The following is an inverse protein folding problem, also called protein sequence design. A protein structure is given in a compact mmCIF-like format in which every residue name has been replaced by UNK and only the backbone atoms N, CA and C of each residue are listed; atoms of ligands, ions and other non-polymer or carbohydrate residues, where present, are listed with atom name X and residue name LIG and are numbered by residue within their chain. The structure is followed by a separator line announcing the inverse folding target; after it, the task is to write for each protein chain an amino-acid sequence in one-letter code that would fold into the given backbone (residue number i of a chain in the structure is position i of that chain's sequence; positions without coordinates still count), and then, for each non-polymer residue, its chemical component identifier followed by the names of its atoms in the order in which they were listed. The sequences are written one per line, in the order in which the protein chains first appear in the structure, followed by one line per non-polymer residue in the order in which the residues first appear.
data_IF_540522204368
#
_entry.id   IF_540522204368
#
_cell.length_a   1.000
_cell.length_b   1.000
_cell.length_c   1.000
_cell.angle_alpha   90.00
_cell.angle_beta   90.00
_cell.angle_gamma   90.00
#
_symmetry.space_group_name_H-M   'P 1'
#
loop_
_entity.id
_entity.type
_entity.pdbx_description
1 polymer ?
#
# COMPACT_ATOMS: atom_id res chain seq x y z
N UNK A 1 13.86 39.49 4.57
CA UNK A 1 12.59 38.21 4.60
C UNK A 1 13.25 37.67 6.23
N UNK A 2 12.45 37.40 6.86
CA UNK A 2 12.60 37.14 8.14
C UNK A 2 12.94 35.87 7.93
N UNK A 3 13.77 34.89 8.47
CA UNK A 3 13.57 33.49 9.14
C UNK A 3 12.70 33.20 10.33
N UNK A 4 11.32 32.68 10.01
CA UNK A 4 10.42 32.43 11.17
C UNK A 4 11.29 31.40 11.20
N UNK A 5 11.59 31.26 12.82
CA UNK A 5 11.99 30.16 13.53
C UNK A 5 11.03 29.22 14.27
N UNK A 6 10.39 28.28 13.79
CA UNK A 6 9.75 27.53 13.66
C UNK A 6 9.89 26.99 15.35
N UNK A 7 10.20 28.32 16.64
CA UNK A 7 9.79 27.81 17.69
C UNK A 7 8.82 26.47 17.71
N UNK A 8 9.38 25.30 18.37
CA UNK A 8 8.64 24.03 18.83
C UNK A 8 7.60 24.07 19.09
N UNK A 9 6.25 23.77 18.62
CA UNK A 9 5.44 23.85 18.63
C UNK A 9 4.69 23.18 19.83
N UNK A 10 4.35 22.79 21.06
CA UNK A 10 4.24 22.43 22.41
C UNK A 10 3.59 21.32 22.17
N UNK A 11 2.80 21.72 21.12
CA UNK A 11 1.70 20.58 20.47
C UNK A 11 1.77 19.26 20.16
N UNK A 12 3.42 18.96 19.03
CA UNK A 12 4.30 18.49 18.41
C UNK A 12 5.65 17.76 18.62
N UNK A 13 5.65 18.13 20.59
CA UNK A 13 6.78 17.52 21.27
C UNK A 13 7.14 16.42 21.10
N UNK A 14 8.16 15.54 20.78
CA UNK A 14 8.67 14.48 20.31
C UNK A 14 8.51 13.49 19.19
N UNK A 15 6.75 13.85 18.95
CA UNK A 15 6.12 13.17 17.46
C UNK A 15 6.43 14.01 16.29
N UNK A 16 6.73 15.06 16.21
CA UNK A 16 6.49 15.94 15.15
C UNK A 16 5.30 16.47 14.44
N UNK A 17 5.22 16.51 13.23
CA UNK A 17 3.59 17.04 12.79
C UNK A 17 2.87 15.90 12.14
N UNK A 18 1.83 16.29 12.56
CA UNK A 18 0.28 15.25 11.90
C UNK A 18 0.44 15.19 10.63
N UNK A 19 0.07 13.83 10.61
CA UNK A 19 0.52 13.55 9.14
C UNK A 19 -1.52 13.23 8.91
N UNK A 20 -1.94 13.45 7.18
CA UNK A 20 -3.20 13.00 6.87
C UNK A 20 -3.20 11.29 6.98
N UNK A 21 -2.15 10.77 6.09
CA UNK A 21 -2.10 9.64 5.93
C UNK A 21 -1.21 8.97 5.98
N UNK A 22 -1.07 7.02 6.61
CA UNK A 22 -0.39 6.32 6.96
C UNK A 22 0.68 5.75 5.11
N UNK A 23 1.93 5.66 5.32
CA UNK A 23 2.89 4.80 4.26
C UNK A 23 2.08 3.78 4.05
N UNK A 24 1.31 4.01 2.66
CA UNK A 24 1.22 1.96 2.08
C UNK A 24 2.65 1.25 1.81
N UNK A 25 3.67 1.79 1.79
CA UNK A 25 5.09 0.75 1.16
C UNK A 25 5.51 0.02 2.57
N UNK A 26 5.03 0.58 3.59
CA UNK A 26 5.87 -0.68 5.09
C UNK A 26 4.62 -0.42 5.78
N UNK A 27 5.23 -1.31 6.79
CA UNK A 27 3.98 -1.24 7.83
C UNK A 27 3.68 -0.13 9.06
N UNK A 28 2.52 0.74 9.65
CA UNK A 28 3.29 1.67 10.29
C UNK A 28 3.69 1.14 11.68
N UNK A 29 4.35 2.40 11.97
CA UNK A 29 5.64 2.49 13.16
C UNK A 29 4.73 3.04 14.16
N UNK A 30 5.09 2.67 15.42
CA UNK A 30 4.52 3.67 16.73
C UNK A 30 4.21 5.16 16.43
N UNK A 31 5.61 5.65 15.82
CA UNK A 31 5.28 7.23 15.56
C UNK A 31 4.42 7.66 14.67
N UNK A 32 4.25 7.14 13.34
CA UNK A 32 3.46 6.86 11.93
C UNK A 32 2.02 7.30 12.83
N UNK A 33 1.40 5.82 13.48
CA UNK A 33 0.44 6.56 14.03
C UNK A 33 -0.16 7.08 15.03
N UNK A 34 0.75 7.44 16.03
CA UNK A 34 0.76 8.64 16.64
C UNK A 34 0.36 10.12 16.28
N UNK A 35 1.45 10.23 15.19
CA UNK A 35 1.31 11.60 14.13
C UNK A 35 -0.27 11.12 13.26
N UNK A 36 -0.79 10.23 13.07
CA UNK A 36 -2.54 10.02 12.49
C UNK A 36 -2.92 10.51 13.14
N UNK A 37 -3.06 10.17 14.45
CA UNK A 37 -3.97 10.33 15.57
C UNK A 37 -4.07 11.67 16.46
N UNK A 38 -3.34 12.34 16.01
CA UNK A 38 -2.97 14.20 16.82
C UNK A 38 -3.58 14.25 14.79
N UNK A 39 -3.48 13.81 14.11
CA UNK A 39 -4.32 14.61 12.86
C UNK A 39 -5.85 14.85 13.09
N UNK A 40 -6.21 13.42 13.35
CA UNK A 40 -7.83 13.12 13.62
C UNK A 40 -8.38 14.13 14.75
N UNK A 41 -7.71 14.07 15.47
CA UNK A 41 -7.93 14.91 16.99
C UNK A 41 -8.09 16.27 16.60
N UNK A 42 -6.58 16.88 16.44
CA UNK A 42 -6.16 18.26 16.75
C UNK A 42 -6.82 19.17 15.22
N UNK A 43 -6.56 18.22 13.90
CA UNK A 43 -6.66 18.87 12.38
C UNK A 43 -8.59 19.10 12.32
N UNK A 44 -8.85 17.51 12.87
CA UNK A 44 -10.16 17.25 12.12
C UNK A 44 -11.24 17.39 12.87
N UNK A 45 -10.90 17.73 14.66
CA UNK A 45 -11.49 18.11 15.57
C UNK A 45 -12.26 16.90 16.21
N UNK A 46 -11.80 15.62 15.91
CA UNK A 46 -13.14 14.52 16.11
C UNK A 46 -12.52 13.84 17.81
N UNK A 47 -13.49 13.57 18.59
CA UNK A 47 -13.50 12.98 19.85
C UNK A 47 -12.64 11.99 20.30
N UNK A 48 -11.61 12.23 20.97
CA UNK A 48 -10.35 10.93 20.84
C UNK A 48 -10.71 9.37 20.71
N UNK A 49 -11.58 8.85 21.30
CA UNK A 49 -12.16 7.90 21.25
C UNK A 49 -12.49 7.35 19.41
N UNK A 50 -12.93 8.68 18.93
CA UNK A 50 -13.59 8.78 17.25
C UNK A 50 -11.79 8.06 16.41
N UNK A 51 -11.14 9.10 16.80
CA UNK A 51 -9.86 9.44 16.72
C UNK A 51 -9.04 7.97 16.75
N UNK A 52 -8.54 7.39 18.07
CA UNK A 52 -8.47 6.03 18.10
C UNK A 52 -8.60 5.15 17.20
N UNK A 53 -9.74 4.66 17.35
CA UNK A 53 -10.83 4.13 16.50
C UNK A 53 -10.63 4.07 14.62
N UNK A 54 -10.65 5.44 14.30
CA UNK A 54 -10.14 6.10 12.19
C UNK A 54 -8.13 5.42 12.76
N UNK A 55 -7.84 5.95 13.48
CA UNK A 55 -6.30 5.45 13.39
C UNK A 55 -5.76 3.65 13.50
N UNK A 56 -6.47 3.24 14.08
CA UNK A 56 -6.77 1.72 14.02
C UNK A 56 -7.38 1.38 12.63
N UNK A 57 -8.21 2.07 12.41
CA UNK A 57 -9.25 1.24 11.14
C UNK A 57 -7.83 1.94 9.76
N UNK A 58 -7.09 2.86 9.81
CA UNK A 58 -6.10 2.28 8.66
C UNK A 58 -4.96 1.95 9.00
N UNK A 59 -4.47 1.85 10.11
CA UNK A 59 -3.52 0.82 10.43
C UNK A 59 -3.76 -0.77 9.53
N UNK A 60 -5.24 -1.03 10.00
CA UNK A 60 -5.55 -2.42 10.13
C UNK A 60 -5.38 -2.74 8.34
N UNK A 61 -6.18 -1.26 7.63
CA UNK A 61 -5.82 -1.48 5.95
C UNK A 61 -4.77 -1.79 5.52
N UNK A 62 -3.59 -1.69 6.37
CA UNK A 62 -2.37 -1.40 5.62
C UNK A 62 -1.72 -2.70 6.11
N UNK A 63 -2.28 -3.21 7.51
CA UNK A 63 -1.45 -4.89 7.06
C UNK A 63 -2.31 -5.73 6.50
N UNK A 64 -3.77 -5.43 6.39
CA UNK A 64 -4.80 -6.12 5.33
C UNK A 64 -4.12 -6.14 3.88
N UNK A 65 -4.04 -5.27 3.40
CA UNK A 65 -2.54 -5.41 2.38
C UNK A 65 -1.66 -5.79 1.92
N UNK A 66 -1.19 -6.08 3.37
CA UNK A 66 -0.05 -7.05 3.92
C UNK A 66 -0.15 -8.74 3.35
N UNK A 67 -1.09 -9.07 3.62
CA UNK A 67 -2.01 -10.39 4.01
C UNK A 67 -1.61 -10.85 5.32
N UNK A 68 -1.52 -9.67 6.04
CA UNK A 68 -1.13 -10.49 7.43
C UNK A 68 -2.50 -10.00 8.47
N UNK A 69 -3.29 -11.31 8.76
CA UNK A 69 -4.25 -11.09 9.83
C UNK A 69 -3.63 -10.07 10.85
N UNK A 70 -4.65 -9.61 11.16
CA UNK A 70 -5.17 -8.73 12.21
C UNK A 70 -5.71 -8.85 13.50
N UNK A 71 -5.59 -8.16 14.72
CA UNK A 71 -6.30 -8.21 16.33
C UNK A 71 -7.57 -7.24 16.01
N UNK A 72 -8.61 -7.64 16.89
CA UNK A 72 -9.65 -7.16 16.79
C UNK A 72 -9.56 -5.25 16.67
N UNK A 73 -10.40 -4.64 16.26
CA UNK A 73 -10.23 -3.32 16.67
C UNK A 73 -10.13 -2.86 17.83
N UNK A 74 -11.06 -3.56 18.79
CA UNK A 74 -10.76 -3.10 20.11
C UNK A 74 -9.26 -3.12 20.71
N UNK A 75 -8.27 -4.48 20.37
CA UNK A 75 -7.31 -4.25 20.55
C UNK A 75 -6.52 -3.71 20.17
N UNK A 76 -6.49 -3.23 19.40
CA UNK A 76 -5.61 -2.31 18.62
C UNK A 76 -5.58 -0.90 18.74
N UNK A 77 -7.03 -0.48 19.40
CA UNK A 77 -7.52 0.79 20.41
C UNK A 77 -6.95 0.81 21.77
N UNK A 78 -6.86 -0.69 22.13
CA UNK A 78 -6.16 -1.08 23.86
C UNK A 78 -4.50 0.02 23.53
N UNK A 79 -4.02 -0.64 22.42
CA UNK A 79 -2.91 -1.09 22.33
C UNK A 79 -2.37 0.71 22.38
N UNK A 80 -3.03 1.18 21.30
CA UNK A 80 -2.90 2.71 20.97
C UNK A 80 -2.96 3.62 21.54
N UNK A 81 -4.08 3.31 22.58
CA UNK A 81 -4.47 4.08 23.74
C UNK A 81 -3.42 4.34 25.14
N UNK A 82 -2.84 3.25 24.93
CA UNK A 82 -1.73 3.29 25.87
C UNK A 82 -0.79 3.83 25.63
N UNK A 83 -0.22 3.34 24.14
CA UNK A 83 0.93 4.16 23.47
C UNK A 83 0.75 5.74 23.19
N UNK A 84 -0.50 6.04 23.75
CA UNK A 84 -0.73 8.01 23.59
C UNK A 84 -1.02 8.47 24.85
N UNK A 85 -1.41 7.74 25.88
CA UNK A 85 -1.45 8.12 27.22
C UNK A 85 0.31 8.13 27.93
N UNK A 86 1.36 6.94 27.66
CA UNK A 86 2.31 6.71 27.50
C UNK A 86 2.90 8.57 27.29
N UNK A 87 2.73 8.66 26.33
CA UNK A 87 3.19 9.68 25.49
C UNK A 87 2.66 11.21 26.07
N UNK A 88 1.34 10.96 26.12
CA UNK A 88 0.85 12.61 27.53
C UNK A 88 1.46 12.22 28.82
N UNK A 89 1.93 11.40 29.90
CA UNK A 89 2.61 11.18 30.82
C UNK A 89 3.91 11.94 30.45
N UNK A 90 4.70 11.46 29.46
CA UNK A 90 5.99 11.98 28.91
C UNK A 90 5.87 13.94 28.68
N UNK A 91 5.17 14.01 28.10
CA UNK A 91 4.44 15.73 27.80
C UNK A 91 4.10 16.78 28.75
N UNK A 92 3.67 15.92 29.80
CA UNK A 92 3.51 16.68 31.11
C UNK A 92 5.25 16.80 31.62
N UNK A 93 6.11 16.47 32.09
CA UNK A 93 7.22 16.30 32.16
C UNK A 93 8.31 16.78 31.49
N UNK A 94 7.63 17.62 30.07
CA UNK A 94 9.13 17.82 28.89
C UNK A 94 9.57 18.66 29.84
N UNK A 95 9.15 19.78 30.60
CA UNK A 95 10.36 20.94 31.13
C UNK A 95 10.96 20.29 32.60
N UNK A 96 10.80 19.31 32.62
CA UNK A 96 12.12 18.95 34.73
C UNK A 96 13.30 18.46 33.32
N UNK A 97 14.20 18.78 34.60
CA UNK A 97 15.59 18.14 33.74
C UNK A 97 16.21 17.13 34.80
N UNK A 98 15.17 16.20 35.06
CA UNK A 98 15.49 14.93 35.98
C UNK A 98 15.94 13.90 35.04
N UNK A 99 17.42 13.34 35.12
CA UNK A 99 17.66 12.26 34.58
C UNK A 99 17.08 10.88 34.43
N UNK A 100 16.43 10.92 34.96
CA UNK A 100 14.92 9.59 35.18
C UNK A 100 13.79 9.97 34.23
N UNK A 101 13.66 11.35 33.55
CA UNK A 101 12.75 11.42 32.69
C UNK A 101 13.50 11.56 31.63
N UNK A 102 14.80 11.89 31.69
CA UNK A 102 15.47 12.14 30.06
C UNK A 102 15.63 10.49 29.70
N UNK A 103 16.33 9.41 30.68
CA UNK A 103 16.12 8.23 30.12
C UNK A 103 14.80 7.64 29.49
N UNK A 104 13.64 8.05 29.89
CA UNK A 104 11.98 7.49 30.11
C UNK A 104 11.49 8.35 28.03
N UNK A 105 12.31 9.28 28.16
CA UNK A 105 12.22 10.35 27.11
C UNK A 105 12.88 9.55 25.91
N UNK A 106 14.28 9.08 26.12
CA UNK A 106 15.05 8.59 24.87
C UNK A 106 14.59 7.21 24.69
N UNK A 107 14.42 6.22 25.84
CA UNK A 107 13.38 5.23 25.60
C UNK A 107 11.94 4.91 24.82
N UNK A 108 11.54 5.80 25.10
CA UNK A 108 10.30 6.13 24.17
C UNK A 108 10.01 6.78 22.31
N UNK A 109 11.44 7.23 22.43
CA UNK A 109 12.06 7.91 21.31
C UNK A 109 12.30 6.22 20.24
N UNK A 110 13.05 5.28 20.95
CA UNK A 110 13.38 3.95 20.65
C UNK A 110 12.14 3.30 20.09
N UNK A 111 11.39 3.28 21.57
CA UNK A 111 9.94 2.79 21.01
C UNK A 111 9.16 3.25 19.81
N UNK A 112 9.42 4.63 19.73
CA UNK A 112 8.96 5.09 18.37
C UNK A 112 9.04 4.70 17.26
N UNK A 113 10.51 4.28 16.76
CA UNK A 113 10.68 3.91 15.50
C UNK A 113 10.29 2.19 15.20
N UNK A 114 9.73 1.56 16.31
CA UNK A 114 9.41 0.15 16.25
C UNK A 114 8.05 -0.04 15.85
N UNK A 115 7.80 -1.17 15.16
CA UNK A 115 6.43 -1.47 14.67
C UNK A 115 5.19 -1.84 15.45
N UNK A 116 4.41 -0.72 14.57
CA UNK A 116 3.13 -0.90 15.57
C UNK A 116 1.84 -2.07 15.36
N UNK A 117 2.60 -3.19 16.10
CA UNK A 117 2.23 -4.32 15.78
C UNK A 117 0.86 -5.12 16.29
N UNK A 118 0.27 -4.87 15.22
CA UNK A 118 -1.70 -5.62 15.79
C UNK A 118 -1.58 -6.67 15.04
N UNK A 119 -0.52 -7.81 15.04
CA UNK A 119 -1.12 -9.07 13.88
C UNK A 119 -1.42 -9.82 15.20
N UNK A 120 -2.15 -10.78 14.81
CA UNK A 120 -3.20 -11.88 15.82
C UNK A 120 -1.42 -12.60 16.50
N UNK A 121 -2.14 -13.75 17.11
CA UNK A 121 -1.01 -13.85 18.32
C UNK A 121 -0.60 -15.10 17.61
N UNK A 122 -1.18 -16.24 17.11
CA UNK A 122 -0.65 -17.20 15.77
C UNK A 122 -0.71 -16.99 14.68
N UNK A 123 -0.34 -15.53 14.46
CA UNK A 123 0.00 -14.80 12.61
C UNK A 123 1.12 -15.97 12.32
N UNK A 124 2.05 -16.35 12.42
CA UNK A 124 2.64 -17.02 11.75
C UNK A 124 1.89 -18.49 11.58
N UNK A 125 1.48 -19.01 12.27
CA UNK A 125 0.40 -20.03 11.61
C UNK A 125 -0.38 -19.99 10.80
N UNK A 126 -1.25 -19.06 11.18
CA UNK A 126 -2.32 -18.81 9.73
C UNK A 126 -2.28 -17.88 8.80
N UNK A 127 -0.69 -16.90 8.51
CA UNK A 127 -0.24 -17.02 7.19
C UNK A 127 0.51 -18.20 6.46
N UNK A 128 0.03 -18.16 5.05
CA UNK A 128 0.12 -19.26 4.24
C UNK A 128 0.96 -19.29 3.57
N UNK A 129 1.59 -17.98 3.30
CA UNK A 129 2.44 -18.04 2.15
C UNK A 129 3.96 -17.60 3.26
N UNK A 130 5.15 -18.59 2.84
CA UNK A 130 6.49 -18.31 3.58
C UNK A 130 6.73 -16.86 3.06
N UNK A 131 6.89 -16.22 2.20
CA UNK A 131 7.13 -14.68 1.50
C UNK A 131 6.19 -13.75 2.50
N UNK A 132 5.09 -13.78 3.11
CA UNK A 132 4.35 -12.72 3.91
C UNK A 132 4.82 -12.99 5.33
N UNK A 133 5.16 -14.60 6.08
CA UNK A 133 5.72 -14.60 7.23
C UNK A 133 7.40 -13.89 7.25
N UNK A 134 8.25 -14.31 6.21
CA UNK A 134 9.73 -13.70 5.93
C UNK A 134 9.48 -12.45 6.12
N UNK A 135 8.40 -11.74 5.34
CA UNK A 135 8.34 -10.29 5.12
C UNK A 135 7.98 -9.82 6.81
N UNK A 136 7.22 -10.27 7.38
CA UNK A 136 6.65 -9.85 8.76
C UNK A 136 7.86 -10.13 9.80
N UNK A 137 8.42 -10.94 9.66
CA UNK A 137 9.67 -11.10 10.40
C UNK A 137 10.76 -10.32 9.92
N UNK A 138 10.97 -9.85 8.56
CA UNK A 138 12.18 -8.82 8.65
C UNK A 138 11.37 -6.59 8.97
N UNK A 139 10.22 -6.99 9.03
CA UNK A 139 9.75 -5.86 9.27
C UNK A 139 9.75 -5.66 11.21
N UNK A 140 9.77 -6.94 11.68
CA UNK A 140 9.74 -7.02 13.18
C UNK A 140 11.24 -6.36 13.20
N UNK A 141 12.37 -7.24 13.08
CA UNK A 141 13.81 -6.65 12.98
C UNK A 141 13.77 -5.24 12.81
N UNK A 142 13.92 -5.00 11.54
CA UNK A 142 13.97 -3.45 11.35
C UNK A 142 13.06 -2.87 9.80
N UNK A 143 11.98 -2.04 10.83
CA UNK A 143 10.61 -1.18 9.78
C UNK A 143 11.27 -1.05 8.26
N UNK A 144 12.63 -0.71 7.93
CA UNK A 144 12.92 -0.02 6.81
C UNK A 144 13.72 -1.08 5.60
N UNK A 145 13.99 -2.54 6.48
CA UNK A 145 14.51 -3.58 5.62
C UNK A 145 13.60 -3.91 4.46
N UNK A 146 11.92 -4.05 4.39
CA UNK A 146 11.51 -4.29 3.50
C UNK A 146 10.36 -3.50 2.76
N UNK A 147 9.46 -3.53 1.65
CA UNK A 147 9.26 -2.11 1.13
C UNK A 147 7.59 -3.72 0.68
N UNK A 148 6.61 -3.41 0.92
CA UNK A 148 5.35 -3.79 0.24
C UNK A 148 4.72 -3.34 -1.58
N UNK A 149 5.98 -2.74 -1.80
CA UNK A 149 6.05 -2.13 -3.09
C UNK A 149 6.43 -3.24 -4.34
N UNK A 150 5.20 -4.21 -4.58
CA UNK A 150 5.59 -5.15 -5.43
C UNK A 150 4.28 -5.85 -5.60
N UNK A 151 4.02 -5.97 -6.61
CA UNK A 151 3.10 -7.09 -6.61
C UNK A 151 3.48 -8.35 -7.15
N UNK A 152 3.59 -9.54 -6.45
CA UNK A 152 3.84 -10.73 -7.19
C UNK A 152 2.61 -11.26 -7.83
N UNK A 153 2.66 -11.06 -9.36
CA UNK A 153 1.80 -11.51 -9.62
C UNK A 153 1.15 -12.84 -10.40
N UNK A 154 2.00 -13.92 -9.66
CA UNK A 154 1.45 -15.37 -9.47
C UNK A 154 0.54 -15.12 -8.57
N UNK A 155 1.45 -15.05 -7.25
CA UNK A 155 0.32 -15.13 -6.06
C UNK A 155 -1.17 -14.24 -6.20
N UNK A 156 -1.19 -13.31 -6.67
CA UNK A 156 -2.44 -11.94 -6.81
C UNK A 156 -3.47 -13.19 -7.59
N UNK A 157 -2.84 -13.93 -8.99
CA UNK A 157 -3.31 -15.08 -9.77
C UNK A 157 -4.18 -15.74 -8.99
N UNK A 158 -3.35 -16.65 -8.22
CA UNK A 158 -4.05 -17.57 -7.60
C UNK A 158 -4.68 -17.25 -6.72
N UNK A 159 -4.84 -16.09 -6.09
CA UNK A 159 -5.50 -15.61 -4.69
C UNK A 159 -7.39 -14.60 -5.64
N UNK A 160 -7.00 -14.42 -6.71
CA UNK A 160 -8.32 -13.89 -7.53
C UNK A 160 -8.92 -15.23 -8.02
N UNK A 161 -8.12 -16.38 -8.58
CA UNK A 161 -9.24 -17.62 -8.60
C UNK A 161 -9.68 -18.43 -7.46
N UNK A 162 -9.22 -18.51 -6.23
CA UNK A 162 -10.03 -18.83 -4.78
C UNK A 162 -10.69 -17.87 -4.81
N UNK A 163 -10.43 -16.53 -4.84
CA UNK A 163 -11.74 -15.37 -4.68
C UNK A 163 -13.02 -15.98 -5.28
N UNK A 164 -12.79 -16.13 -6.61
CA UNK A 164 -13.57 -16.44 -7.04
C UNK A 164 -14.63 -17.41 -7.02
N UNK A 165 -13.96 -18.54 -7.01
CA UNK A 165 -14.67 -19.81 -6.12
C UNK A 165 -14.98 -19.82 -4.73
N UNK A 166 -14.47 -19.19 -4.29
CA UNK A 166 -15.43 -18.51 -2.54
C UNK A 166 -16.38 -17.81 -2.91
N UNK A 167 -16.44 -16.31 -3.49
CA UNK A 167 -17.44 -15.80 -4.00
C UNK A 167 -19.23 -16.87 -4.95
N UNK A 168 -18.30 -17.60 -5.86
CA UNK A 168 -19.29 -18.56 -6.25
C UNK A 168 -19.91 -19.25 -5.24
N UNK A 169 -19.13 -20.00 -4.34
CA UNK A 169 -20.00 -21.00 -3.06
C UNK A 169 -20.41 -20.52 -2.34
N UNK A 170 -20.30 -18.94 -1.90
CA UNK A 170 -21.51 -17.98 -1.03
C UNK A 170 -22.74 -17.15 -1.77
N UNK A 171 -22.36 -17.26 -3.01
CA UNK A 171 -23.82 -17.09 -3.88
C UNK A 171 -24.63 -18.45 -3.97
N UNK A 172 -23.97 -19.32 -4.56
CA UNK A 172 -24.64 -21.15 -4.28
C UNK A 172 -25.11 -21.09 -3.04
N UNK A 173 -24.67 -20.69 -1.91
CA UNK A 173 -25.19 -21.19 -0.73
C UNK A 173 -26.47 -19.81 -0.09
N UNK A 174 -26.45 -18.77 -0.44
CA UNK A 174 -27.19 -17.77 -0.18
C UNK A 174 -28.72 -18.00 -0.90
N UNK A 175 -28.37 -18.44 -2.48
CA UNK A 175 -29.45 -19.22 -2.93
C UNK A 175 -30.31 -20.54 -2.73
N UNK A 176 -29.84 -21.17 -1.98
CA UNK A 176 -30.36 -22.62 -1.27
C UNK A 176 -30.59 -22.09 -0.31
N UNK A 177 -30.29 -20.91 0.58
CA UNK A 177 -30.76 -20.25 2.28
C UNK A 177 -32.35 -19.50 1.71
N UNK A 178 -32.41 -18.77 0.67
CA UNK A 178 -33.28 -18.50 0.04
C UNK A 178 -34.66 -19.02 -0.51
N UNK A 179 -34.24 -20.11 -0.81
CA UNK A 179 -34.85 -21.23 -1.57
C UNK A 179 -36.02 -22.02 -0.40
N UNK A 180 -35.01 -21.96 0.68
CA UNK A 180 -35.22 -23.01 1.96
C UNK A 180 -36.59 -22.01 2.84
N UNK A 181 -35.90 -20.31 2.68
CA UNK A 181 -36.84 -19.67 3.44
C UNK A 181 -37.99 -18.96 2.61
N UNK A 182 -37.90 -19.04 1.59
CA UNK A 182 -39.36 -18.48 0.88
C UNK A 182 -40.19 -20.09 0.50
N UNK A 183 -39.93 -21.29 1.00
CA UNK A 183 -40.15 -22.59 0.30
C UNK A 183 -41.16 -22.87 1.67
N UNK A 184 -41.78 -22.50 2.23
CA UNK A 184 -42.92 -23.11 3.57
C UNK A 184 -44.40 -22.73 3.14
N UNK A 185 -44.50 -22.58 1.75
CA UNK A 185 -46.25 -22.71 1.08
C UNK A 185 -46.03 -23.57 0.07
N UNK A 186 -47.32 -24.62 -0.04
CA UNK A 186 -47.35 -25.57 -0.91
C UNK A 186 -46.10 -26.80 -1.50
N UNK A 187 -46.88 -27.84 -0.87
CA UNK A 187 -47.24 -28.74 -1.70
C UNK A 187 -45.73 -30.02 -2.91
N UNK A 188 -45.75 -30.91 -2.70
CA UNK A 188 -45.29 -32.16 -3.45
C UNK A 188 -45.03 -32.19 -4.57
N UNK A 189 -43.77 -32.09 -4.73
CA UNK A 189 -43.66 -32.80 -6.75
C UNK A 189 -42.59 -32.84 -6.77
N UNK A 190 -41.35 -33.51 -7.72
CA UNK A 190 -40.40 -33.35 -8.45
C UNK A 190 -38.67 -33.01 -7.69
N UNK A 191 -38.30 -33.98 -7.54
CA UNK A 191 -36.84 -34.55 -7.14
C UNK A 191 -36.28 -34.17 -9.07
N UNK A 192 -35.92 -32.88 -8.89
CA UNK A 192 -35.21 -32.29 -10.44
C UNK A 192 -33.42 -32.18 -10.18
N UNK A 193 -32.65 -33.38 -10.14
CA UNK A 193 -31.47 -32.74 -11.01
C UNK A 193 -30.55 -31.85 -10.40
N UNK A 194 -29.53 -32.83 -9.10
CA UNK A 194 -28.17 -32.50 -8.86
C UNK A 194 -27.69 -31.95 -10.63
N UNK A 195 -27.63 -30.77 -11.09
CA UNK A 195 -26.32 -30.73 -12.20
C UNK A 195 -25.39 -30.46 -11.44
N UNK A 196 -24.59 -31.41 -11.26
CA UNK A 196 -22.77 -31.57 -10.96
C UNK A 196 -22.31 -31.20 -11.95
N UNK A 197 -21.78 -29.77 -12.51
CA UNK A 197 -20.98 -29.41 -13.36
C UNK A 197 -19.66 -29.86 -12.44
N UNK A 198 -18.96 -30.72 -12.95
CA UNK A 198 -17.52 -31.52 -12.54
C UNK A 198 -16.86 -30.66 -13.72
N UNK A 199 -16.93 -29.55 -14.18
CA UNK A 199 -15.96 -29.19 -15.27
C UNK A 199 -14.34 -29.60 -14.54
N UNK A 200 -13.97 -30.56 -14.90
CA UNK A 200 -12.83 -31.04 -14.78
C UNK A 200 -11.93 -30.33 -15.89
N UNK A 201 -10.94 -29.29 -15.66
CA UNK A 201 -10.26 -28.60 -16.30
C UNK A 201 -8.81 -29.47 -16.21
N UNK A 202 -8.02 -29.81 -16.99
CA UNK A 202 -6.69 -30.09 -16.99
C UNK A 202 -5.52 -29.80 -16.61
N UNK A 203 -4.45 -29.78 -15.53
CA UNK A 203 -3.49 -29.38 -15.22
C UNK A 203 -2.56 -29.55 -16.13
N UNK A 204 -2.38 -28.56 -16.93
CA UNK A 204 -1.53 -27.81 -17.69
C UNK A 204 -0.02 -27.43 -16.78
N UNK A 205 1.01 -27.61 -16.48
CA UNK A 205 2.14 -27.23 -16.44
C UNK A 205 3.10 -26.60 -17.21
N UNK A 206 2.98 -25.14 -17.45
CA UNK A 206 3.30 -24.56 -18.45
C UNK A 206 4.18 -24.24 -17.79
N UNK A 207 5.53 -24.37 -18.03
CA UNK A 207 7.22 -23.98 -18.41
C UNK A 207 7.32 -23.08 -19.37
N UNK A 208 8.39 -22.03 -18.91
CA UNK A 208 8.34 -21.24 -19.46
C UNK A 208 9.41 -21.27 -20.44
N UNK A 209 9.61 -21.42 -21.71
CA UNK A 209 10.44 -21.28 -22.34
C UNK A 209 10.95 -20.05 -22.93
N UNK A 210 12.27 -19.88 -23.01
CA UNK A 210 12.64 -18.55 -23.33
C UNK A 210 12.37 -18.43 -24.96
N UNK A 211 12.09 -16.91 -25.09
CA UNK A 211 11.97 -16.75 -26.84
C UNK A 211 12.37 -14.76 -26.95
N UNK A 212 13.74 -15.37 -27.33
CA UNK A 212 14.05 -14.21 -28.18
C UNK A 212 13.05 -13.73 -29.78
N UNK A 213 12.83 -12.16 -29.39
CA UNK A 213 11.99 -12.05 -30.94
C UNK A 213 13.11 -11.45 -31.88
N UNK A 214 12.86 -12.32 -33.29
CA UNK A 214 13.61 -11.77 -34.54
C UNK A 214 12.13 -12.19 -35.47
N UNK A 215 11.81 -11.42 -36.10
CA UNK A 215 10.91 -11.24 -37.09
C UNK A 215 10.60 -11.94 -38.00
N UNK A 216 8.99 -11.58 -38.73
CA UNK A 216 9.36 -11.10 -40.37
C UNK A 216 8.42 -9.87 -40.62
N UNK A 217 8.64 -9.30 -41.80
CA UNK A 217 8.09 -8.60 -42.76
C UNK A 217 6.40 -9.27 -43.07
N UNK A 218 5.90 -8.09 -43.59
CA UNK A 218 5.07 -7.70 -45.11
C UNK A 218 4.03 -7.35 -45.28
N UNK A 219 4.57 -6.40 -46.22
CA UNK A 219 3.95 -4.99 -47.07
C UNK A 219 2.52 -4.92 -47.58
N UNK A 220 1.77 -3.88 -47.21
CA UNK A 220 0.92 -3.18 -48.70
C UNK A 220 0.52 -1.76 -48.77
N UNK A 221 0.89 -0.99 -49.72
CA UNK A 221 1.68 0.36 -50.46
C UNK A 221 0.32 0.71 -50.60
N UNK A 222 0.55 2.05 -51.18
CA UNK A 222 -0.45 3.40 -51.91
C UNK A 222 -0.24 4.53 -51.07
N UNK A 223 -0.45 6.15 -51.87
CA UNK A 223 0.42 6.45 -52.11
C UNK A 223 -0.20 7.99 -52.32
N UNK A 224 0.69 9.38 -52.51
CA UNK A 224 0.48 10.45 -52.57
C UNK A 224 1.08 11.46 -51.75
N UNK A 225 2.42 11.66 -52.20
CA UNK A 225 2.95 13.22 -51.43
C UNK A 225 2.19 14.73 -51.64
N UNK A 226 2.34 16.14 -51.52
CA UNK A 226 3.98 16.76 -50.96
C UNK A 226 2.81 17.61 -49.86
N UNK A 227 4.18 18.23 -49.19
CA UNK A 227 4.02 19.40 -48.29
C UNK A 227 5.03 19.72 -47.11
N UNK A 228 5.70 20.64 -47.07
CA UNK A 228 6.58 21.25 -46.03
C UNK A 228 7.86 20.54 -45.01
N UNK A 229 8.63 20.44 -45.96
CA UNK A 229 9.88 20.22 -44.96
C UNK A 229 9.96 20.94 -43.70
N UNK A 230 10.19 20.36 -42.57
CA UNK A 230 10.99 20.80 -41.36
C UNK A 230 11.98 19.83 -40.95
N UNK A 231 13.20 20.39 -41.00
CA UNK A 231 14.18 18.93 -40.13
C UNK A 231 14.11 19.03 -39.01
N UNK A 232 13.99 17.79 -38.62
CA UNK A 232 13.35 17.11 -37.12
C UNK A 232 14.29 17.50 -36.54
N UNK A 233 14.92 18.27 -35.55
CA UNK A 233 16.44 18.62 -34.94
C UNK A 233 15.89 17.24 -34.01
N UNK A 234 17.27 15.90 -34.06
CA UNK A 234 17.31 15.29 -32.76
C UNK A 234 17.49 15.63 -31.77
N UNK A 235 16.67 15.56 -31.00
CA UNK A 235 16.68 15.52 -29.14
C UNK A 235 17.71 14.74 -28.52
N UNK A 236 18.78 15.45 -28.17
CA UNK A 236 19.60 14.95 -27.12
C UNK A 236 19.14 14.27 -25.90
N UNK A 237 20.00 13.78 -25.46
CA UNK A 237 19.36 12.96 -24.13
C UNK A 237 18.75 14.19 -23.24
N UNK A 238 17.47 14.11 -22.87
CA UNK A 238 16.77 15.13 -21.94
C UNK A 238 17.56 15.54 -20.62
N UNK A 239 17.77 13.99 -20.06
CA UNK A 239 19.02 13.92 -18.70
C UNK A 239 20.21 14.26 -19.22
N UNK A 240 20.87 14.94 -19.74
CA UNK A 240 22.18 15.61 -19.89
C UNK A 240 22.04 16.96 -20.03
N UNK A 241 20.69 17.56 -19.43
CA UNK A 241 20.41 18.66 -19.61
C UNK A 241 20.62 19.74 -18.15
N UNK A 242 21.73 19.93 -17.77
CA UNK A 242 21.60 20.62 -16.18
C UNK A 242 20.61 21.48 -15.52
N UNK A 243 19.63 22.09 -16.33
CA UNK A 243 18.65 22.41 -15.90
C UNK A 243 17.12 21.84 -15.42
N UNK A 244 17.10 20.73 -16.29
CA UNK A 244 16.26 19.63 -16.13
C UNK A 244 16.88 18.72 -14.95
N UNK A 245 18.21 18.32 -14.97
CA UNK A 245 18.34 17.83 -13.48
C UNK A 245 18.43 18.45 -12.15
N UNK A 246 18.53 19.62 -12.52
CA UNK A 246 18.52 20.49 -11.54
C UNK A 246 16.76 20.60 -11.09
N UNK A 247 15.73 20.83 -12.05
CA UNK A 247 14.72 20.44 -11.73
C UNK A 247 14.22 19.20 -10.98
N UNK A 248 14.64 18.72 -10.92
CA UNK A 248 14.43 16.88 -10.85
C UNK A 248 14.70 16.84 -9.54
N UNK A 249 16.09 17.17 -8.90
CA UNK A 249 16.46 17.18 -7.65
C UNK A 249 15.96 18.54 -6.87
N UNK A 250 15.21 19.35 -7.23
CA UNK A 250 14.39 20.25 -6.29
C UNK A 250 13.32 19.70 -5.69
N UNK A 251 12.68 18.64 -6.76
CA UNK A 251 11.30 17.97 -6.47
C UNK A 251 11.81 16.50 -5.98
N UNK A 252 13.43 16.16 -5.71
CA UNK A 252 13.38 14.84 -5.15
C UNK A 252 13.04 14.25 -5.68
N UNK A 253 12.58 14.00 -7.25
CA UNK A 253 12.54 13.07 -7.86
C UNK A 253 13.32 11.78 -8.51
N UNK A 254 13.02 10.58 -7.96
CA UNK A 254 14.14 9.32 -8.28
C UNK A 254 14.09 9.24 -9.87
N UNK A 255 15.17 9.01 -10.40
CA UNK A 255 15.74 8.61 -11.70
C UNK A 255 14.27 7.68 -12.56
N UNK A 256 13.92 6.85 -11.83
CA UNK A 256 13.09 5.67 -12.55
C UNK A 256 11.49 6.26 -12.69
N UNK A 257 11.07 7.56 -11.41
CA UNK A 257 9.98 8.32 -11.35
C UNK A 257 10.11 9.60 -13.03
N UNK A 258 11.52 10.12 -12.88
CA UNK A 258 12.22 11.07 -14.18
C UNK A 258 11.68 10.65 -15.68
N UNK A 259 11.98 9.27 -15.57
CA UNK A 259 11.75 8.31 -16.81
C UNK A 259 10.23 8.82 -17.03
N UNK A 260 9.44 8.35 -16.37
CA UNK A 260 7.78 7.75 -16.44
C UNK A 260 7.53 9.21 -16.95
N UNK A 261 7.82 10.54 -16.34
CA UNK A 261 7.20 11.73 -16.43
C UNK A 261 7.81 12.20 -18.06
N UNK A 262 9.01 11.98 -18.26
CA UNK A 262 9.92 12.27 -19.57
C UNK A 262 8.63 11.48 -20.65
N UNK A 263 8.79 10.50 -20.28
CA UNK A 263 8.10 9.96 -21.62
C UNK A 263 6.59 10.17 -21.01
N UNK A 264 5.84 10.45 -20.52
CA UNK A 264 4.60 11.03 -20.72
C UNK A 264 4.45 12.68 -21.39
N UNK A 265 5.50 13.46 -21.27
CA UNK A 265 5.40 14.73 -21.95
C UNK A 265 5.98 14.56 -23.01
N UNK A 266 6.63 13.41 -23.36
CA UNK A 266 7.62 13.32 -24.84
C UNK A 266 5.92 12.49 -25.78
N UNK A 267 5.72 11.98 -25.18
CA UNK A 267 4.00 11.18 -26.07
C UNK A 267 3.19 12.73 -26.26
N UNK A 268 2.91 13.26 -25.02
CA UNK A 268 2.11 14.70 -25.31
C UNK A 268 2.57 15.57 -26.25
N UNK A 269 3.90 15.59 -26.37
CA UNK A 269 4.69 16.34 -27.96
C UNK A 269 4.61 15.62 -28.83
N UNK A 270 3.73 14.24 -29.01
CA UNK A 270 4.21 13.85 -30.36
C UNK A 270 5.18 13.34 -30.80
N UNK A 271 6.39 13.11 -29.61
CA UNK A 271 7.63 11.97 -30.15
C UNK A 271 6.88 10.91 -29.86
N UNK A 272 7.86 9.88 -30.61
CA UNK A 272 7.98 8.47 -30.40
C UNK A 272 9.09 7.72 -29.60
N UNK A 273 8.20 7.68 -28.60
CA UNK A 273 9.51 7.10 -27.26
C UNK A 273 10.90 6.27 -27.30
N UNK A 274 10.51 5.45 -28.66
CA UNK A 274 11.54 4.31 -29.39
C UNK A 274 12.53 5.34 -30.08
N UNK A 275 12.37 6.22 -30.07
CA UNK A 275 13.20 7.86 -30.62
C UNK A 275 14.07 8.17 -29.84
N UNK A 276 13.47 8.62 -28.38
CA UNK A 276 14.16 9.26 -27.17
C UNK A 276 14.78 8.80 -26.40
N UNK A 277 16.07 9.32 -26.32
CA UNK A 277 17.08 8.34 -25.33
C UNK A 277 16.87 9.24 -24.06
N UNK A 278 16.68 8.71 -22.87
CA UNK A 278 16.55 9.29 -21.31
C UNK A 278 18.06 9.51 -20.88
#
# INVERSE_FOLDING_TARGET
MASSSLRSDPQNWLIGKPISLLSTARLPRMLDVLQLLQFHHLTEGRTLPESYKMTCDAAICIWMRARIPTQRVDSCVRKLSKLHQNYLALKVHRTRKRESDRMKEDMFKGDLQELFDIATKDVMTEIQNEEDREFLRMQREDTFSCSMTGVDVKTASKESRKRQREEKERKVKMRYEERMTKGFNETEGELSSLTSNSESEEDEEYQPTQTQPCTPTTSTSTDSTPGASSSKKKVKNIFQSPEVVGALDRVCLPDRGAVFVAGAVAQALGHDISEITF
#
